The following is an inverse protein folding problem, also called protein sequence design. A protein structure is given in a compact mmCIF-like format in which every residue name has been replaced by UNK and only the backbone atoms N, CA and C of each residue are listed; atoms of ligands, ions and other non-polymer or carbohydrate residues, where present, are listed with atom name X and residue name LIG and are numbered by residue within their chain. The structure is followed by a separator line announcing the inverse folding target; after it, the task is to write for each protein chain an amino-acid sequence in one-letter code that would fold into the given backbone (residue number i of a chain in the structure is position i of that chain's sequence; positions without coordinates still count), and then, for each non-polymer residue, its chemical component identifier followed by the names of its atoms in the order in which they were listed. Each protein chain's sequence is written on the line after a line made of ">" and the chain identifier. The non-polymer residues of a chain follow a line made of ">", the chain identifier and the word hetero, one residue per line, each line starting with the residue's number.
data_IF_115913792506
#
_entry.id   IF_115913792506
#
_cell.length_a   1.000
_cell.length_b   1.000
_cell.length_c   1.000
_cell.angle_alpha   90.00
_cell.angle_beta   90.00
_cell.angle_gamma   90.00
#
_symmetry.space_group_name_H-M   'P 1'
#
loop_
_entity.id
_entity.type
_entity.pdbx_description
1 polymer ?
#
# COMPACT_ATOMS: atom_id res chain seq x y z
N UNK A 1 15.46 14.52 23.87
CA UNK A 1 13.96 14.07 23.98
C UNK A 1 13.78 13.19 23.08
N UNK A 2 13.91 12.12 24.00
CA UNK A 2 14.31 10.92 23.06
C UNK A 2 14.01 9.92 23.56
N UNK A 3 13.71 9.25 23.06
CA UNK A 3 13.18 8.53 22.41
C UNK A 3 13.62 7.35 22.13
N UNK A 4 13.59 6.71 22.98
CA UNK A 4 13.81 5.42 23.56
C UNK A 4 12.84 4.55 23.15
N UNK A 5 12.20 4.48 22.37
CA UNK A 5 11.01 3.50 21.57
C UNK A 5 10.87 3.88 20.33
N UNK A 6 10.75 2.55 19.22
CA UNK A 6 11.18 2.87 17.88
C UNK A 6 9.37 3.83 17.53
N UNK A 7 8.75 3.87 18.02
CA UNK A 7 7.64 4.83 17.72
C UNK A 7 8.02 6.24 18.14
N UNK A 8 9.03 6.69 18.44
CA UNK A 8 9.67 7.88 19.44
C UNK A 8 10.40 8.35 18.17
N UNK A 9 10.87 7.30 16.88
CA UNK A 9 11.14 7.51 15.95
C UNK A 9 10.47 8.86 15.07
N UNK A 10 9.50 8.67 15.08
CA UNK A 10 8.54 9.66 14.53
C UNK A 10 8.22 11.25 15.08
N UNK A 11 8.70 11.18 16.43
CA UNK A 11 9.10 12.50 16.76
C UNK A 11 10.56 13.28 16.77
N UNK A 12 11.37 11.90 16.71
CA UNK A 12 12.53 12.49 15.89
C UNK A 12 12.81 13.00 14.60
N UNK A 13 11.99 12.17 13.52
CA UNK A 13 11.73 12.65 12.29
C UNK A 13 11.21 14.17 12.73
N UNK A 14 10.36 14.59 13.54
CA UNK A 14 9.97 16.51 13.46
C UNK A 14 11.09 16.97 13.98
N UNK A 15 12.09 16.67 14.68
CA UNK A 15 13.19 17.31 15.06
C UNK A 15 14.27 16.98 14.41
N UNK A 16 14.15 16.45 13.05
CA UNK A 16 15.28 16.13 12.12
C UNK A 16 15.69 17.52 11.06
N UNK A 17 15.11 18.62 10.72
CA UNK A 17 15.04 19.74 10.56
C UNK A 17 16.21 20.36 11.75
N UNK A 18 15.93 20.53 12.78
CA UNK A 18 16.62 20.52 14.16
C UNK A 18 18.26 20.34 14.28
N UNK A 19 17.78 19.11 14.46
CA UNK A 19 18.90 17.84 14.83
C UNK A 19 19.90 18.33 13.36
N UNK A 20 19.65 17.83 12.22
CA UNK A 20 20.49 18.60 10.94
C UNK A 20 21.36 19.66 10.53
N UNK A 21 20.36 20.86 11.57
CA UNK A 21 21.32 21.78 11.61
C UNK A 21 22.27 22.08 13.16
N UNK A 22 22.03 21.62 14.12
CA UNK A 22 23.26 21.07 15.43
C UNK A 22 23.87 19.88 14.86
N UNK A 23 23.59 18.59 14.16
CA UNK A 23 24.51 17.63 13.61
C UNK A 23 24.24 17.31 12.79
N UNK A 24 25.09 18.22 11.43
CA UNK A 24 25.32 18.23 10.31
C UNK A 24 25.77 16.60 9.32
N UNK A 25 25.91 15.68 10.78
CA UNK A 25 26.72 14.37 9.84
C UNK A 25 25.55 13.57 10.16
N UNK A 26 24.19 13.52 10.70
CA UNK A 26 23.09 12.62 11.22
C UNK A 26 22.81 12.47 9.91
N UNK A 27 22.88 11.12 9.59
CA UNK A 27 22.41 10.53 8.15
C UNK A 27 21.50 9.38 8.81
N UNK A 28 20.63 9.27 8.90
CA UNK A 28 19.50 7.57 9.16
C UNK A 28 20.59 7.37 8.07
N UNK A 29 20.77 5.85 8.78
CA UNK A 29 21.40 4.72 8.12
C UNK A 29 19.87 3.42 7.35
N UNK A 30 20.77 3.21 6.11
CA UNK A 30 19.49 2.72 5.00
C UNK A 30 19.60 1.59 6.05
N UNK A 31 17.90 0.78 6.08
CA UNK A 31 17.53 -0.07 6.49
C UNK A 31 18.40 -1.27 5.64
N UNK A 32 19.44 -2.50 6.43
CA UNK A 32 19.96 -3.55 5.83
C UNK A 32 18.92 -4.50 5.31
N UNK A 33 19.04 -5.41 4.40
CA UNK A 33 18.34 -6.32 3.63
C UNK A 33 17.23 -6.96 4.87
N UNK A 34 17.97 -8.16 5.85
CA UNK A 34 17.61 -8.67 6.97
C UNK A 34 16.28 -7.79 7.94
N UNK A 35 16.64 -6.26 7.77
CA UNK A 35 15.59 -5.58 8.58
C UNK A 35 14.38 -5.37 7.76
N UNK A 36 14.62 -5.12 6.85
CA UNK A 36 13.36 -4.95 5.48
C UNK A 36 13.01 -5.98 5.37
N UNK A 37 13.39 -7.41 5.24
CA UNK A 37 12.55 -8.63 5.62
C UNK A 37 11.68 -8.95 6.76
N UNK A 38 12.87 -8.20 7.77
CA UNK A 38 11.24 -8.74 8.93
C UNK A 38 10.17 -7.36 9.39
N UNK A 39 10.85 -6.52 8.28
CA UNK A 39 9.61 -5.54 8.65
C UNK A 39 8.37 -5.83 7.15
N UNK A 40 8.85 -6.13 6.30
CA UNK A 40 7.99 -6.97 5.27
C UNK A 40 7.10 -8.48 5.72
N UNK A 41 7.99 -9.16 6.80
CA UNK A 41 7.23 -10.50 7.04
C UNK A 41 6.12 -9.74 8.23
N UNK A 42 6.34 -8.53 8.81
CA UNK A 42 5.37 -8.08 10.02
C UNK A 42 4.11 -7.64 9.10
N UNK A 43 4.57 -6.97 7.95
CA UNK A 43 3.60 -6.61 7.19
C UNK A 43 2.76 -7.30 6.76
N UNK A 44 3.03 -8.30 6.20
CA UNK A 44 2.51 -9.54 5.39
C UNK A 44 1.37 -10.26 6.74
N UNK A 45 2.09 -10.38 7.73
CA UNK A 45 1.46 -11.29 9.05
C UNK A 45 -0.25 -9.88 9.62
N UNK A 46 0.12 -8.94 9.14
CA UNK A 46 -0.96 -7.72 9.48
C UNK A 46 -1.71 -7.73 8.88
N UNK A 47 -1.35 -7.80 7.04
CA UNK A 47 -2.18 -8.29 6.32
C UNK A 47 -3.16 -8.87 6.01
N UNK A 48 -2.63 -10.12 6.49
CA UNK A 48 -3.31 -11.54 6.80
C UNK A 48 -4.62 -11.20 8.18
N UNK A 49 -4.16 -10.64 9.28
CA UNK A 49 -4.96 -10.67 10.36
C UNK A 49 -6.47 -9.75 10.19
N UNK A 50 -5.58 -9.04 8.85
CA UNK A 50 -6.84 -7.41 9.00
C UNK A 50 -7.59 -8.21 8.05
N UNK A 51 -7.41 -9.11 7.42
CA UNK A 51 -8.05 -9.24 6.00
C UNK A 51 -9.17 -10.38 6.90
N UNK A 52 -8.18 -11.55 7.50
CA UNK A 52 -9.68 -12.18 8.18
C UNK A 52 -9.76 -11.66 9.47
N UNK A 53 -9.96 -10.50 10.36
CA UNK A 53 -10.88 -9.13 11.31
C UNK A 53 -12.07 -8.96 10.08
N UNK A 54 -11.82 -8.49 9.06
CA UNK A 54 -12.95 -7.80 8.05
C UNK A 54 -13.49 -9.56 7.25
N UNK A 55 -13.47 -10.23 6.78
CA UNK A 55 -14.31 -11.13 6.58
C UNK A 55 -14.85 -11.96 7.76
N UNK A 56 -14.50 -12.27 9.02
CA UNK A 56 -15.31 -12.70 10.05
C UNK A 56 -15.74 -11.43 10.88
N UNK A 57 -15.78 -10.25 10.61
CA UNK A 57 -15.99 -9.24 11.93
C UNK A 57 -17.11 -8.21 11.41
N UNK A 58 -17.06 -8.35 10.02
CA UNK A 58 -17.36 -7.17 8.97
C UNK A 58 -19.41 -7.32 10.01
N UNK A 59 -19.69 -6.21 10.17
CA UNK A 59 -21.25 -6.14 10.61
C UNK A 59 -21.77 -5.14 9.02
N UNK A 60 -20.88 -5.23 8.47
CA UNK A 60 -21.60 -4.28 6.88
C UNK A 60 -22.60 -5.30 5.81
N UNK A 61 -21.88 -6.10 6.09
CA UNK A 61 -22.33 -7.63 5.12
C UNK A 61 -22.20 -7.23 3.66
N UNK A 62 -23.05 -7.20 2.76
CA UNK A 62 -23.47 -7.02 1.16
C UNK A 62 -23.02 -5.67 0.85
N UNK A 63 -23.20 -4.78 1.56
CA UNK A 63 -23.76 -3.54 1.13
C UNK A 63 -21.98 -2.66 1.49
N UNK A 64 -20.78 -3.87 1.90
CA UNK A 64 -19.43 -3.22 2.29
C UNK A 64 -19.04 -3.83 0.77
N UNK A 65 -18.56 -2.54 -0.07
CA UNK A 65 -17.59 -2.57 -1.26
C UNK A 65 -16.57 -3.66 -1.57
N UNK A 66 -15.87 -3.69 -0.23
CA UNK A 66 -14.52 -4.40 0.03
C UNK A 66 -14.96 -6.02 -0.29
N UNK A 67 -15.99 -6.09 0.59
CA UNK A 67 -16.65 -7.71 0.92
C UNK A 67 -16.83 -7.74 -0.51
N UNK A 68 -17.96 -7.42 -1.54
CA UNK A 68 -18.28 -7.25 -2.68
C UNK A 68 -17.47 -7.62 -4.12
N UNK A 69 -15.75 -6.48 -3.35
CA UNK A 69 -14.77 -6.80 -4.18
C UNK A 69 -14.50 -8.44 -4.26
N UNK A 70 -13.55 -8.65 -2.91
CA UNK A 70 -13.64 -9.81 -2.50
C UNK A 70 -14.51 -11.25 -3.25
N UNK A 71 -15.74 -10.98 -3.15
CA UNK A 71 -17.09 -12.17 -3.86
C UNK A 71 -16.76 -12.10 -5.31
N UNK A 72 -17.00 -10.87 -5.77
CA UNK A 72 -16.96 -10.63 -7.44
C UNK A 72 -15.43 -10.95 -7.81
N UNK A 73 -14.49 -10.60 -7.02
CA UNK A 73 -12.56 -11.18 -7.31
C UNK A 73 -12.61 -12.72 -7.77
N UNK A 74 -13.81 -13.42 -6.74
CA UNK A 74 -13.70 -14.87 -6.30
C UNK A 74 -12.31 -15.00 -5.46
N UNK A 75 -11.94 -14.16 -4.81
CA UNK A 75 -10.60 -14.18 -3.81
C UNK A 75 -10.80 -15.34 -2.97
N UNK A 76 -10.40 -16.04 -2.68
CA UNK A 76 -10.61 -17.05 -1.52
C UNK A 76 -9.88 -16.05 -0.16
N UNK A 77 -10.39 -17.41 1.05
CA UNK A 77 -9.72 -16.79 2.14
C UNK A 77 -8.01 -16.95 1.97
N UNK A 78 -7.21 -15.50 2.27
CA UNK A 78 -5.89 -15.81 2.44
C UNK A 78 -5.07 -15.89 0.61
N UNK A 79 -5.83 -15.80 -0.21
CA UNK A 79 -5.28 -15.91 -1.56
C UNK A 79 -4.98 -14.13 -2.06
N UNK A 80 -5.16 -13.52 -1.15
CA UNK A 80 -4.68 -11.89 -1.52
C UNK A 80 -3.51 -12.32 -2.16
N UNK A 81 -3.16 -11.90 -3.40
CA UNK A 81 -1.68 -11.35 -4.07
C UNK A 81 -0.90 -10.68 -3.28
N UNK A 82 0.41 -11.00 -3.32
CA UNK A 82 1.19 -10.38 -2.55
C UNK A 82 1.68 -8.64 -2.77
N UNK A 83 1.43 -8.01 -3.72
CA UNK A 83 1.18 -6.57 -4.18
C UNK A 83 0.24 -6.40 -3.62
N UNK A 84 -1.05 -7.09 -3.33
CA UNK A 84 -2.16 -5.91 -2.97
C UNK A 84 -1.81 -5.74 -1.23
N UNK A 85 -1.82 -4.59 -1.33
CA UNK A 85 -2.00 -4.06 0.32
C UNK A 85 -0.09 -3.58 0.22
N UNK A 86 0.31 -3.26 -0.14
CA UNK A 86 1.52 -2.79 -0.53
C UNK A 86 1.88 -1.26 0.23
N UNK A 87 2.98 -1.30 0.96
CA UNK A 87 3.02 -0.01 1.79
C UNK A 87 3.28 1.37 0.53
N UNK A 88 2.99 2.26 0.32
CA UNK A 88 3.20 3.46 -0.51
C UNK A 88 3.36 4.85 0.60
N UNK A 89 3.67 5.46 -0.12
CA UNK A 89 4.52 6.79 1.16
C UNK A 89 3.02 7.81 1.28
N UNK A 90 2.37 8.16 0.57
CA UNK A 90 0.79 8.62 0.11
C UNK A 90 0.00 8.08 0.93
N UNK A 91 0.02 6.87 1.14
CA UNK A 91 -1.01 5.78 1.54
C UNK A 91 -2.27 6.61 2.72
N UNK A 92 -1.81 7.36 3.74
CA UNK A 92 -1.92 8.14 4.48
C UNK A 92 -3.52 9.01 4.13
N UNK A 93 -3.33 9.52 2.66
CA UNK A 93 -4.26 10.49 1.89
C UNK A 93 -5.15 9.42 1.90
N UNK A 94 -5.25 8.39 1.69
CA UNK A 94 -6.70 7.76 1.44
C UNK A 94 -6.93 7.09 2.66
N UNK A 95 -8.44 7.05 3.42
CA UNK A 95 -8.51 6.98 4.83
C UNK A 95 -8.92 5.75 4.72
N UNK A 96 -8.52 4.33 4.15
CA UNK A 96 -8.62 2.83 3.71
C UNK A 96 -7.44 2.05 4.01
N UNK A 97 -7.64 1.34 4.86
CA UNK A 97 -5.86 0.66 4.25
C UNK A 97 -5.82 0.47 3.07
N UNK A 98 -4.17 0.14 2.95
CA UNK A 98 -3.66 -0.48 1.99
C UNK A 98 -4.39 -1.30 0.97
N UNK A 99 -4.30 -2.29 1.46
CA UNK A 99 -5.24 -3.77 1.54
C UNK A 99 -6.52 -3.68 0.85
N UNK A 100 -7.73 -2.66 1.32
CA UNK A 100 -8.66 -2.17 0.80
C UNK A 100 -8.73 -1.48 -0.37
N UNK A 101 -8.43 -0.41 -0.23
CA UNK A 101 -8.10 0.64 -1.49
C UNK A 101 -7.30 0.49 -2.82
N UNK A 102 -5.71 -0.72 -2.67
CA UNK A 102 -5.67 -1.16 -3.55
C UNK A 102 -6.52 -2.29 -3.92
N UNK A 103 -7.22 -3.49 -3.48
CA UNK A 103 -8.22 -3.95 -3.95
C UNK A 103 -8.99 -3.65 -4.67
N UNK A 104 -9.93 -2.47 -3.96
CA UNK A 104 -10.82 -1.91 -4.79
C UNK A 104 -10.64 -1.30 -6.19
N UNK A 105 -9.20 -0.82 -6.23
CA UNK A 105 -9.14 -0.40 -7.37
C UNK A 105 -8.74 -1.36 -8.58
N UNK A 106 -8.30 -2.63 -8.25
CA UNK A 106 -8.28 -3.78 -9.12
C UNK A 106 -9.56 -4.13 -9.84
N UNK A 107 -11.01 -3.93 -8.63
CA UNK A 107 -12.48 -4.20 -8.94
C UNK A 107 -12.90 -3.46 -9.33
N UNK A 108 -12.25 -2.43 -9.49
CA UNK A 108 -12.85 -1.01 -10.33
C UNK A 108 -12.48 -1.09 -11.79
N UNK A 109 -11.02 -1.64 -12.09
CA UNK A 109 -10.63 -2.10 -13.23
C UNK A 109 -11.57 -3.46 -13.66
N UNK A 110 -11.85 -3.78 -13.26
CA UNK A 110 -12.64 -5.28 -13.45
C UNK A 110 -13.94 -4.88 -13.86
N UNK A 111 -14.82 -4.23 -13.28
CA UNK A 111 -16.05 -3.81 -13.37
C UNK A 111 -16.30 -2.61 -14.84
N UNK A 112 -14.87 -2.16 -14.97
CA UNK A 112 -15.05 -0.87 -15.84
C UNK A 112 -14.28 -1.75 -17.39
N UNK A 113 -13.43 -2.44 -17.41
CA UNK A 113 -12.38 -3.09 -18.73
C UNK A 113 -11.60 -2.49 -18.84
N UNK A 114 -10.86 -1.95 -17.75
CA UNK A 114 -9.62 -1.45 -17.91
C UNK A 114 -8.19 -2.17 -17.52
N UNK A 115 -7.14 -1.69 -17.72
CA UNK A 115 -6.05 -2.10 -17.91
C UNK A 115 -4.56 -1.01 -16.57
N UNK A 116 -4.10 -1.48 -16.32
CA UNK A 116 -2.97 -0.66 -15.53
C UNK A 116 -2.75 0.18 -16.59
N UNK A 117 -2.43 0.17 -17.39
CA UNK A 117 -1.89 0.89 -18.85
C UNK A 117 -2.51 2.08 -19.04
N UNK A 118 -4.14 1.89 -19.17
CA UNK A 118 -5.09 2.84 -19.03
C UNK A 118 -5.19 3.69 -18.28
N UNK A 119 -5.51 3.42 -16.57
CA UNK A 119 -5.35 4.61 -15.64
C UNK A 119 -4.43 5.70 -16.20
N UNK A 120 -5.34 7.02 -16.47
CA UNK A 120 -4.82 8.22 -16.60
C UNK A 120 -5.81 9.03 -15.72
N UNK A 121 -5.51 10.34 -15.38
CA UNK A 121 -5.80 11.09 -14.26
C UNK A 121 -7.28 11.51 -13.85
N UNK A 122 -8.37 11.03 -15.35
CA UNK A 122 -9.73 11.03 -15.04
C UNK A 122 -10.36 9.67 -14.71
N UNK A 123 -9.37 8.76 -15.05
CA UNK A 123 -10.11 7.22 -14.83
C UNK A 123 -9.73 7.00 -12.92
N UNK A 124 -8.65 7.64 -12.61
CA UNK A 124 -7.76 8.05 -11.16
C UNK A 124 -9.11 8.55 -10.46
N UNK A 125 -9.42 10.13 -11.22
CA UNK A 125 -10.87 11.20 -10.42
C UNK A 125 -11.82 9.93 -10.21
N UNK A 126 -12.22 9.57 -11.35
CA UNK A 126 -13.48 8.45 -11.23
C UNK A 126 -13.74 7.42 -9.98
N UNK A 127 -12.12 6.69 -10.14
CA UNK A 127 -11.62 5.65 -8.78
C UNK A 127 -12.24 6.14 -7.98
N UNK A 128 -11.27 7.14 -7.47
CA UNK A 128 -11.62 8.17 -5.83
C UNK A 128 -13.17 8.74 -5.88
N UNK A 129 -13.22 8.78 -6.68
CA UNK A 129 -15.01 9.52 -6.30
C UNK A 129 -16.05 7.94 -6.27
N UNK A 130 -16.01 6.76 -7.02
CA UNK A 130 -16.46 5.72 -6.87
C UNK A 130 -16.18 5.24 -5.83
N UNK A 131 -15.11 4.86 -5.36
CA UNK A 131 -14.98 4.30 -4.09
C UNK A 131 -15.76 5.16 -2.86
N UNK A 132 -15.72 6.11 -2.76
CA UNK A 132 -16.02 7.67 -1.84
C UNK A 132 -14.44 7.74 -1.35
N UNK A 133 -13.51 8.15 -1.93
CA UNK A 133 -12.51 8.33 -1.42
C UNK A 133 -11.90 9.62 -1.65
N UNK A 134 -11.18 10.61 -0.85
CA UNK A 134 -11.19 12.18 -1.11
C UNK A 134 -10.22 12.29 -2.15
N UNK A 135 -10.74 13.11 -3.20
CA UNK A 135 -9.56 13.38 -4.59
C UNK A 135 -8.30 14.76 -4.09
N UNK A 136 -7.56 14.45 -3.25
CA UNK A 136 -6.56 15.16 -2.87
C UNK A 136 -5.42 14.44 -3.60
N UNK A 137 -4.59 15.70 -4.25
CA UNK A 137 -3.20 15.57 -4.75
C UNK A 137 -2.71 14.49 -3.74
N UNK A 138 -2.30 14.17 -2.81
CA UNK A 138 -2.26 13.49 -2.43
C UNK A 138 -2.05 11.78 -2.49
N UNK A 139 -3.64 11.85 -2.64
CA UNK A 139 -4.29 10.66 -2.96
C UNK A 139 -4.16 10.32 -4.52
N UNK A 140 -4.03 11.25 -4.72
CA UNK A 140 -3.43 10.74 -6.71
C UNK A 140 -2.08 10.19 -6.84
N UNK A 141 -0.61 10.87 -5.59
CA UNK A 141 -0.19 10.72 -5.07
C UNK A 141 0.66 9.00 -5.01
N UNK A 142 -0.44 8.48 -4.01
CA UNK A 142 -0.23 7.55 -3.22
C UNK A 142 -1.06 5.85 -4.89
N UNK A 143 -1.67 6.62 -5.55
CA UNK A 143 -2.23 5.79 -6.92
C UNK A 143 -1.30 5.77 -7.37
N UNK A 144 -0.52 6.61 -7.90
CA UNK A 144 0.39 7.06 -9.29
C UNK A 144 2.01 6.05 -8.54
N UNK A 145 2.27 6.11 -7.06
CA UNK A 145 3.28 5.12 -6.55
C UNK A 145 2.89 3.72 -6.35
N UNK A 146 1.94 3.48 -6.72
CA UNK A 146 0.86 2.04 -6.49
C UNK A 146 1.21 1.56 -7.91
N UNK A 147 0.58 2.21 -9.04
CA UNK A 147 1.12 1.64 -10.35
C UNK A 147 2.02 1.75 -10.26
N UNK A 148 2.84 2.51 -10.38
CA UNK A 148 4.70 2.35 -10.62
C UNK A 148 4.99 1.16 -10.07
N UNK A 149 4.64 0.95 -9.18
CA UNK A 149 5.10 -0.84 -8.48
C UNK A 149 4.55 -1.72 -9.31
N UNK A 150 3.21 -1.78 -9.36
CA UNK A 150 2.80 -2.84 -10.53
C UNK A 150 3.11 -2.59 -11.79
N UNK A 151 3.40 -1.57 -12.42
CA UNK A 151 4.70 -1.86 -13.63
C UNK A 151 6.07 -2.37 -13.31
N UNK A 152 6.33 -1.99 -12.78
CA UNK A 152 7.77 -2.46 -12.42
C UNK A 152 7.55 -4.28 -12.23
N UNK A 153 6.90 -4.40 -11.58
CA UNK A 153 6.56 -5.96 -11.48
C UNK A 153 5.53 -6.71 -12.45
N UNK A 154 5.41 -5.78 -13.80
CA UNK A 154 4.61 -6.28 -14.82
C UNK A 154 3.44 -6.95 -14.43
N UNK A 155 2.56 -6.26 -14.19
CA UNK A 155 1.23 -6.71 -12.92
C UNK A 155 0.48 -5.62 -13.53
N UNK A 156 -0.32 -6.48 -14.80
CA UNK A 156 -1.38 -6.11 -15.38
C UNK A 156 -2.71 -6.16 -15.03
N UNK A 157 -2.98 -7.11 -14.36
CA UNK A 157 -4.43 -7.93 -13.59
C UNK A 157 -4.27 -8.67 -12.39
N UNK A 158 -5.52 -9.01 -11.92
CA UNK A 158 -5.41 -9.39 -10.48
C UNK A 158 -4.63 -11.17 -10.63
N UNK A 159 -4.79 -11.55 -12.11
CA UNK A 159 -4.16 -12.96 -11.42
C UNK A 159 -3.23 -13.33 -12.27
N UNK A 160 -2.43 -11.64 -12.05
CA UNK A 160 -0.86 -11.90 -12.35
C UNK A 160 -0.07 -12.43 -11.23
N UNK A 161 0.92 -13.12 -11.72
CA UNK A 161 1.85 -14.27 -10.35
C UNK A 161 3.04 -13.54 -9.99
N UNK A 162 2.98 -12.64 -8.92
CA UNK A 162 4.29 -12.32 -8.43
C UNK A 162 4.94 -13.02 -7.27
N UNK A 163 6.04 -13.44 -7.28
CA UNK A 163 6.33 -13.71 -5.94
C UNK A 163 6.80 -12.76 -5.15
N UNK A 164 6.80 -13.08 -3.77
CA UNK A 164 7.07 -11.94 -2.22
C UNK A 164 8.92 -12.03 -2.23
N UNK A 165 9.53 -12.46 -2.92
CA UNK A 165 10.91 -11.69 -3.35
C UNK A 165 11.33 -11.53 -4.25
N UNK A 166 10.08 -11.02 -5.34
CA UNK A 166 10.39 -10.45 -6.62
C UNK A 166 10.05 -9.28 -5.90
N UNK A 167 8.54 -9.30 -5.46
CA UNK A 167 8.25 -7.70 -4.20
C UNK A 167 9.37 -7.13 -3.74
N UNK A 168 9.63 -7.59 -2.68
CA UNK A 168 10.73 -7.48 -1.66
C UNK A 168 11.80 -6.90 -2.01
N UNK A 169 12.49 -7.76 -3.07
CA UNK A 169 13.43 -7.20 -4.02
C UNK A 169 13.49 -5.74 -4.73
N UNK A 170 12.02 -5.27 -5.50
CA UNK A 170 11.90 -4.29 -5.87
C UNK A 170 11.07 -3.13 -4.68
N UNK A 171 10.95 -3.79 -3.77
CA UNK A 171 10.48 -2.63 -2.54
C UNK A 171 11.84 -1.58 -2.15
N UNK A 172 13.13 -2.95 -1.83
CA UNK A 172 14.20 -2.82 -1.30
C UNK A 172 14.97 -1.88 -2.37
N UNK A 173 14.86 -1.88 -3.37
CA UNK A 173 15.85 -0.82 -3.99
C UNK A 173 15.27 0.18 -4.20
N UNK A 174 13.78 0.57 -4.44
CA UNK A 174 12.98 1.95 -4.33
C UNK A 174 13.34 2.67 -3.09
N UNK A 175 13.51 1.89 -1.59
CA UNK A 175 13.77 2.70 -0.50
C UNK A 175 15.41 2.81 -0.26
N UNK A 176 16.24 1.97 -0.75
CA UNK A 176 17.68 2.30 -0.98
C UNK A 176 18.00 3.41 -1.37
N UNK A 177 17.35 3.36 -2.85
CA UNK A 177 17.80 4.35 -3.61
C UNK A 177 17.40 6.08 -3.42
N UNK A 178 16.74 6.27 -2.32
CA UNK A 178 16.64 7.18 -2.04
C UNK A 178 17.63 7.82 -0.70
#
# INVERSE_FOLDING_TARGET
>A
CVYLHGNLFLSEVRILPLASQVFPFYRPRPLCEKQFQMMFNQYSDYRKKYLHGRLFYSRKGVNDLFLRAIYELRLQRGDLPVYVGVPVRHAKAIPLFSVEWQLLLFYFMSCHGLSINSLNESTKHYFLSWANLPTTTQAFLAIDEYIKILRMLSIESLSAVCSEEQLIRLLYSEIVAI
#
